data_IF_501186972086
#
_entry.id   IF_501186972086
#
_cell.length_a   1.000
_cell.length_b   1.000
_cell.length_c   1.000
_cell.angle_alpha   90.00
_cell.angle_beta   90.00
_cell.angle_gamma   90.00
#
_symmetry.space_group_name_H-M   'P 1'
#
loop_
_entity.id
_entity.type
_entity.pdbx_description
1 polymer ?
#
# COMPACT_ATOMS: atom_id res chain seq x y z
N UNK A 1 -24.38 36.83 41.60
CA UNK A 1 -24.63 37.39 40.57
C UNK A 1 -23.88 36.59 39.35
N UNK A 2 -23.74 35.22 38.47
CA UNK A 2 -22.18 34.89 38.02
C UNK A 2 -22.58 35.38 36.61
N UNK A 3 -21.51 36.36 36.22
CA UNK A 3 -21.15 36.63 35.17
C UNK A 3 -21.71 36.14 33.97
N UNK A 4 -22.48 36.39 32.33
CA UNK A 4 -22.89 35.74 31.57
C UNK A 4 -22.04 34.94 30.86
N UNK A 5 -20.86 36.15 30.82
CA UNK A 5 -19.54 35.51 30.05
C UNK A 5 -18.93 34.08 30.62
N UNK A 6 -18.84 33.94 31.89
CA UNK A 6 -18.48 32.70 32.81
C UNK A 6 -19.48 31.41 32.40
N UNK A 7 -20.30 32.35 32.25
CA UNK A 7 -21.30 31.03 32.11
C UNK A 7 -21.41 30.19 30.45
N UNK A 8 -20.97 31.23 29.80
CA UNK A 8 -20.52 30.68 28.33
C UNK A 8 -19.47 29.96 28.08
N UNK A 9 -18.60 30.58 28.68
CA UNK A 9 -16.71 29.78 28.87
C UNK A 9 -16.90 27.99 29.41
N UNK A 10 -17.74 28.04 30.58
CA UNK A 10 -18.22 26.48 30.94
C UNK A 10 -18.81 25.92 30.03
N UNK A 11 -19.98 26.50 29.29
CA UNK A 11 -20.59 25.86 27.73
C UNK A 11 -19.91 25.36 27.23
N UNK A 12 -18.93 26.09 26.82
CA UNK A 12 -18.06 25.83 25.34
C UNK A 12 -17.35 25.13 25.79
N UNK A 13 -16.48 25.03 27.02
CA UNK A 13 -15.20 23.62 27.82
C UNK A 13 -16.07 22.71 28.14
N UNK A 14 -17.67 22.27 28.32
CA UNK A 14 -18.29 21.12 28.28
C UNK A 14 -18.94 20.64 26.93
N UNK A 15 -18.52 21.33 25.35
CA UNK A 15 -18.85 20.78 24.43
C UNK A 15 -17.94 19.80 24.06
N UNK A 16 -16.54 20.32 24.11
CA UNK A 16 -15.13 19.96 23.84
C UNK A 16 -15.09 18.65 23.90
N UNK A 17 -15.26 18.36 25.41
CA UNK A 17 -15.03 17.15 26.19
C UNK A 17 -16.06 16.06 25.66
N UNK A 18 -17.23 16.20 25.40
CA UNK A 18 -18.49 15.75 25.11
C UNK A 18 -18.09 14.75 23.78
N UNK A 19 -17.65 14.99 22.32
CA UNK A 19 -16.77 14.18 21.29
C UNK A 19 -16.33 13.23 21.69
N UNK A 20 -16.76 12.06 22.32
CA UNK A 20 -16.20 11.08 22.28
C UNK A 20 -16.61 10.43 21.05
N UNK A 21 -15.54 10.24 19.91
CA UNK A 21 -15.09 9.87 18.73
C UNK A 21 -15.29 7.94 18.88
N UNK A 22 -16.94 7.59 19.26
CA UNK A 22 -16.98 6.28 19.04
C UNK A 22 -16.57 5.80 17.63
N UNK A 23 -15.50 4.87 17.36
CA UNK A 23 -14.97 4.34 16.65
C UNK A 23 -15.79 3.20 16.31
N UNK A 24 -16.67 3.06 15.03
CA UNK A 24 -17.60 1.36 14.65
C UNK A 24 -16.12 0.74 14.10
N UNK A 25 -16.90 -0.54 14.18
CA UNK A 25 -16.44 -1.41 13.52
C UNK A 25 -15.80 -1.10 11.87
N UNK A 26 -14.97 -1.85 10.91
CA UNK A 26 -14.49 -0.91 9.47
C UNK A 26 -14.17 -2.04 9.21
N UNK A 27 -13.49 -1.98 8.33
CA UNK A 27 -12.55 -2.74 7.27
C UNK A 27 -11.04 -1.45 7.38
N UNK A 28 -9.88 -1.93 7.17
CA UNK A 28 -8.86 -0.69 7.26
C UNK A 28 -8.13 -1.48 6.06
N UNK A 29 -7.96 -0.56 5.27
CA UNK A 29 -7.20 -0.40 3.80
C UNK A 29 -6.00 0.54 3.62
N UNK A 30 -5.29 0.05 2.39
CA UNK A 30 -4.86 1.44 1.82
C UNK A 30 -5.03 1.96 0.57
N UNK A 31 -5.88 2.95 0.96
CA UNK A 31 -6.49 3.63 -0.34
C UNK A 31 -6.00 3.54 -1.72
N UNK A 32 -4.71 3.89 -2.07
CA UNK A 32 -3.64 3.28 -2.83
C UNK A 32 -2.62 2.96 -2.61
N UNK A 33 -2.19 1.42 -3.27
CA UNK A 33 -0.48 0.52 -3.52
C UNK A 33 -0.48 0.65 -4.44
N UNK A 34 1.17 1.40 -4.86
CA UNK A 34 1.77 1.08 -5.59
C UNK A 34 2.76 -0.17 -5.90
N UNK A 35 2.52 -1.28 -6.74
CA UNK A 35 2.99 -2.36 -7.24
C UNK A 35 4.21 -2.30 -8.44
N UNK A 36 5.21 -2.71 -8.86
CA UNK A 36 6.09 -2.63 -10.04
C UNK A 36 6.04 -4.23 -10.47
N UNK A 37 6.73 -4.08 -11.71
CA UNK A 37 6.17 -5.37 -12.65
C UNK A 37 7.22 -6.46 -12.21
N UNK A 38 6.78 -7.80 -12.23
CA UNK A 38 7.59 -9.06 -11.82
C UNK A 38 8.02 -8.92 -10.33
N UNK A 39 7.50 -8.06 -9.51
CA UNK A 39 7.42 -7.87 -7.77
C UNK A 39 6.90 -8.27 -7.37
N UNK A 40 6.47 -8.59 -6.14
CA UNK A 40 5.55 -9.17 -5.26
C UNK A 40 4.77 -8.05 -4.63
N UNK A 41 3.20 -7.60 -4.49
CA UNK A 41 2.95 -6.77 -3.77
C UNK A 41 1.98 -7.02 -2.45
N UNK A 42 1.74 -6.73 -1.69
CA UNK A 42 1.18 -6.75 -0.50
C UNK A 42 -0.42 -5.56 -0.50
N UNK A 43 -1.28 -6.29 -0.37
CA UNK A 43 -2.54 -5.24 -0.36
C UNK A 43 -3.04 -5.31 1.11
N UNK A 44 -2.79 -4.44 2.05
CA UNK A 44 -2.96 -4.81 3.11
C UNK A 44 -4.49 -4.26 3.84
N UNK A 45 -5.17 -5.60 4.44
CA UNK A 45 -6.64 -5.42 4.69
C UNK A 45 -7.34 -5.94 6.20
N UNK A 46 -7.54 -5.34 7.58
CA UNK A 46 -7.38 -5.54 8.19
C UNK A 46 -9.00 -5.30 9.44
N UNK A 47 -9.54 -6.19 9.73
CA UNK A 47 -10.89 -5.92 10.55
C UNK A 47 -10.80 -5.26 11.68
N UNK A 48 -11.28 -4.08 11.84
CA UNK A 48 -11.17 -3.61 13.20
C UNK A 48 -12.25 -3.39 13.77
N UNK A 49 -11.93 -4.40 14.90
CA UNK A 49 -13.30 -5.19 15.82
C UNK A 49 -13.71 -3.59 16.69
N UNK A 50 -14.98 -3.23 16.92
CA UNK A 50 -15.77 -2.50 17.39
C UNK A 50 -15.99 -2.80 19.27
N UNK A 51 -16.86 -1.85 19.59
CA UNK A 51 -17.37 -2.60 21.12
C UNK A 51 -18.25 -3.66 20.68
N UNK A 52 -18.87 -4.00 19.64
CA UNK A 52 -20.08 -4.81 19.59
C UNK A 52 -19.04 -6.71 18.99
N UNK A 53 -19.29 -7.65 19.78
CA UNK A 53 -18.72 -9.27 19.40
C UNK A 53 -19.13 -9.56 18.62
N UNK A 54 -18.03 -9.60 16.87
CA UNK A 54 -18.82 -10.25 15.76
C UNK A 54 -18.24 -11.50 15.96
N UNK A 55 -18.61 -12.46 15.20
CA UNK A 55 -17.87 -13.60 14.65
C UNK A 55 -17.65 -13.44 13.41
N UNK A 56 -16.31 -13.63 12.64
CA UNK A 56 -15.83 -13.29 11.48
C UNK A 56 -16.29 -14.23 10.84
N UNK A 57 -16.89 -14.75 9.86
CA UNK A 57 -17.05 -16.16 9.01
C UNK A 57 -16.36 -16.37 8.08
N UNK A 58 -16.06 -15.30 7.04
CA UNK A 58 -15.19 -14.99 5.36
C UNK A 58 -14.47 -13.89 5.28
N UNK A 59 -13.52 -13.85 4.54
CA UNK A 59 -12.96 -12.90 4.18
C UNK A 59 -12.46 -13.45 2.71
N UNK A 60 -12.62 -12.31 1.91
CA UNK A 60 -13.47 -12.34 0.66
C UNK A 60 -12.61 -11.30 -0.38
N UNK A 61 -11.63 -11.36 -1.60
CA UNK A 61 -11.02 -10.03 -2.32
C UNK A 61 -12.20 -10.40 -3.41
N UNK A 62 -12.77 -9.05 -4.21
CA UNK A 62 -13.15 -8.94 -5.85
C UNK A 62 -11.79 -7.61 -6.34
N UNK A 63 -12.04 -8.16 -7.52
CA UNK A 63 -11.57 -6.92 -8.19
C UNK A 63 -12.30 -6.87 -10.06
N UNK A 64 -11.95 -5.14 -9.63
CA UNK A 64 -12.31 -4.81 -10.90
C UNK A 64 -11.24 -3.64 -11.28
N UNK A 65 -11.39 -4.05 -12.92
CA UNK A 65 -10.16 -3.40 -13.91
C UNK A 65 -10.99 -1.85 -14.08
N UNK A 66 -10.34 -0.91 -13.99
CA UNK A 66 -10.60 0.79 -14.08
C UNK A 66 -11.13 0.77 -15.77
N UNK A 67 -10.99 -0.04 -16.51
CA UNK A 67 -11.02 0.15 -17.96
C UNK A 67 -12.69 -0.57 -18.29
N UNK A 68 -13.21 -1.50 -17.58
CA UNK A 68 -14.39 -2.20 -17.74
C UNK A 68 -15.46 -1.90 -17.33
N UNK A 69 -16.49 -1.52 -17.41
CA UNK A 69 -18.16 -1.79 -17.17
C UNK A 69 -18.53 -3.07 -16.64
N UNK A 70 -18.06 -3.96 -16.12
CA UNK A 70 -18.21 -5.15 -15.86
C UNK A 70 -18.13 -5.20 -14.24
N UNK A 71 -19.28 -6.11 -13.33
CA UNK A 71 -18.78 -6.78 -11.89
C UNK A 71 -17.98 -7.20 -11.89
N UNK A 72 -17.47 -6.77 -10.28
CA UNK A 72 -16.32 -6.87 -9.95
C UNK A 72 -16.41 -8.46 -9.81
N UNK A 73 -15.37 -9.08 -10.31
CA UNK A 73 -14.77 -10.62 -9.84
C UNK A 73 -14.17 -11.04 -8.72
N UNK A 74 -14.79 -12.12 -8.01
CA UNK A 74 -14.14 -12.70 -7.00
C UNK A 74 -12.97 -13.62 -7.38
N UNK A 75 -11.96 -12.98 -6.68
CA UNK A 75 -10.23 -13.62 -6.75
C UNK A 75 -9.96 -14.35 -5.34
N UNK A 76 -10.11 -15.10 -4.43
CA UNK A 76 -10.01 -15.30 -3.37
C UNK A 76 -10.65 -15.07 -2.17
N UNK A 77 -11.32 -16.22 -1.35
CA UNK A 77 -11.99 -16.24 -0.03
C UNK A 77 -11.72 -17.23 0.76
N UNK A 78 -11.27 -16.78 1.59
CA UNK A 78 -11.09 -17.67 2.93
C UNK A 78 -12.10 -17.89 4.04
N UNK A 79 -12.93 -18.85 4.15
CA UNK A 79 -14.14 -19.02 4.85
C UNK A 79 -13.44 -19.68 6.17
N UNK A 80 -13.92 -19.61 7.47
CA UNK A 80 -13.40 -19.95 8.68
C UNK A 80 -13.39 -21.47 8.94
N UNK A 81 -14.68 -22.53 8.47
CA UNK A 81 -14.33 -23.78 8.35
C UNK A 81 -14.09 -24.27 7.00
N UNK A 82 -14.14 -23.55 6.15
CA UNK A 82 -13.87 -24.44 4.86
C UNK A 82 -12.45 -24.07 4.15
N UNK A 83 -12.01 -23.01 4.89
CA UNK A 83 -10.15 -22.70 4.02
C UNK A 83 -10.41 -22.02 2.96
N UNK A 84 -8.75 -21.88 2.18
CA UNK A 84 -9.20 -20.88 1.58
C UNK A 84 -9.53 -21.61 -0.04
N UNK A 85 -9.84 -20.68 -1.17
CA UNK A 85 -10.49 -21.01 -1.78
C UNK A 85 -10.26 -20.01 -3.33
N UNK A 86 -9.08 -20.23 -4.31
CA UNK A 86 -9.14 -19.21 -5.05
C UNK A 86 -9.50 -19.46 -6.02
N UNK A 87 -10.20 -18.68 -7.26
CA UNK A 87 -11.51 -18.48 -7.96
C UNK A 87 -10.27 -18.55 -9.39
N UNK A 88 -10.84 -19.21 -10.76
CA UNK A 88 -9.90 -19.05 -11.97
C UNK A 88 -9.91 -17.86 -12.65
N UNK A 89 -9.17 -17.47 -12.24
CA UNK A 89 -8.85 -15.46 -12.73
C UNK A 89 -7.54 -15.34 -13.28
N UNK A 90 -7.15 -14.36 -14.09
CA UNK A 90 -5.46 -14.53 -14.22
C UNK A 90 -4.53 -14.49 -12.95
N UNK A 91 -5.27 -14.14 -11.85
CA UNK A 91 -4.22 -14.15 -10.39
C UNK A 91 -4.48 -15.19 -9.88
N UNK A 92 -5.12 -16.28 -10.41
CA UNK A 92 -5.47 -17.66 -9.55
C UNK A 92 -3.88 -18.43 -8.86
N UNK A 93 -2.55 -18.42 -9.47
CA UNK A 93 -1.18 -18.71 -9.05
C UNK A 93 -0.56 -17.88 -8.81
N UNK A 94 -0.67 -16.77 -8.16
CA UNK A 94 -0.29 -15.79 -8.27
C UNK A 94 -0.84 -14.94 -6.57
N UNK A 95 -2.25 -15.08 -6.46
CA UNK A 95 -2.61 -14.59 -5.04
C UNK A 95 -2.27 -15.51 -3.76
N UNK A 96 -2.39 -14.86 -2.87
CA UNK A 96 -2.30 -15.70 -1.62
C UNK A 96 -2.84 -14.92 -0.29
N UNK A 97 -3.56 -15.21 0.66
CA UNK A 97 -3.63 -14.77 2.40
C UNK A 97 -3.01 -14.50 2.43
N UNK A 98 -2.15 -13.89 3.29
CA UNK A 98 -0.38 -13.51 4.53
C UNK A 98 -1.20 -14.35 5.60
N UNK A 99 -0.16 -15.49 5.58
CA UNK A 99 -0.47 -15.76 6.74
C UNK A 99 -0.13 -15.28 8.06
N UNK A 100 -0.79 -15.43 9.01
CA UNK A 100 -0.19 -14.50 10.37
C UNK A 100 -0.72 -15.05 11.36
N UNK A 101 0.12 -15.43 12.49
CA UNK A 101 -0.20 -16.57 13.73
C UNK A 101 -1.39 -15.70 14.91
N UNK A 102 -2.01 -14.77 14.11
CA UNK A 102 -2.83 -13.71 14.96
C UNK A 102 -4.07 -14.19 15.38
N UNK A 103 -4.95 -13.55 16.46
CA UNK A 103 -6.52 -14.48 16.75
C UNK A 103 -7.41 -13.83 15.77
N UNK A 104 -7.39 -12.66 14.41
CA UNK A 104 -8.11 -12.37 13.57
C UNK A 104 -7.79 -12.75 12.09
N UNK A 105 -8.57 -13.55 11.44
CA UNK A 105 -7.94 -13.57 10.55
C UNK A 105 -7.65 -12.49 9.45
N UNK A 106 -6.60 -11.79 9.32
CA UNK A 106 -5.61 -10.95 8.62
C UNK A 106 -6.13 -11.29 7.06
N UNK A 107 -6.80 -10.11 6.31
CA UNK A 107 -7.19 -10.30 5.29
C UNK A 107 -6.42 -9.66 4.39
N UNK A 108 -5.67 -9.63 4.74
CA UNK A 108 -3.87 -9.26 4.09
C UNK A 108 -3.82 -9.89 2.71
N UNK A 109 -3.83 -9.94 1.31
CA UNK A 109 -3.14 -10.96 0.07
C UNK A 109 -1.69 -10.20 -0.55
N UNK A 110 -1.13 -11.13 -0.66
CA UNK A 110 0.52 -10.81 -2.01
C UNK A 110 -0.35 -11.49 -3.14
N UNK A 111 0.30 -10.23 -4.00
CA UNK A 111 -0.02 -10.56 -5.23
C UNK A 111 1.65 -10.78 -5.68
N UNK A 112 1.77 -12.32 -6.32
CA UNK A 112 3.15 -12.14 -6.78
C UNK A 112 3.38 -11.98 -8.41
N UNK A 113 4.64 -11.71 -8.61
CA UNK A 113 4.81 -11.10 -10.32
C UNK A 113 3.81 -10.17 -10.93
N UNK A 114 3.92 -9.26 -10.35
CA UNK A 114 2.21 -8.20 -10.49
C UNK A 114 2.72 -8.05 -12.13
N UNK A 115 1.86 -7.85 -12.37
CA UNK A 115 1.66 -7.45 -13.81
C UNK A 115 0.69 -6.15 -14.60
N UNK A 116 1.14 -5.46 -14.97
CA UNK A 116 0.40 -4.48 -15.32
C UNK A 116 -1.35 -4.37 -15.79
N UNK A 117 -1.86 -5.72 -15.95
CA UNK A 117 -3.12 -5.82 -15.86
C UNK A 117 -3.82 -6.37 -15.27
N UNK A 118 -3.00 -6.29 -13.78
CA UNK A 118 -3.42 -6.45 -12.40
C UNK A 118 -3.50 -4.64 -11.93
N UNK A 119 -3.33 -3.97 -12.37
CA UNK A 119 -3.61 -2.68 -12.08
C UNK A 119 -5.39 -2.89 -12.20
N UNK A 120 -6.12 -1.88 -10.93
CA UNK A 120 -7.76 -1.96 -10.99
C UNK A 120 -7.84 -1.91 -9.00
N UNK A 121 -9.15 -1.76 -9.20
CA UNK A 121 -9.68 -1.41 -7.75
C UNK A 121 -10.32 -2.64 -6.95
N UNK A 122 -9.63 -3.32 -5.78
CA UNK A 122 -9.44 -4.22 -5.00
C UNK A 122 -10.46 -4.09 -3.71
N UNK A 123 -11.96 -4.89 -3.72
CA UNK A 123 -12.00 -4.80 -2.66
C UNK A 123 -12.00 -6.10 -1.84
N UNK A 124 -11.91 -5.85 -0.14
CA UNK A 124 -11.83 -6.81 0.70
C UNK A 124 -13.29 -6.56 1.41
N UNK A 125 -13.88 -7.86 1.66
CA UNK A 125 -14.40 -7.79 2.03
C UNK A 125 -14.86 -8.65 3.21
N UNK A 126 -15.49 -8.45 4.74
CA UNK A 126 -15.32 -9.30 5.68
C UNK A 126 -16.78 -9.42 5.73
N UNK A 127 -17.15 -10.81 6.03
CA UNK A 127 -18.49 -11.24 6.60
C UNK A 127 -18.59 -12.00 8.00
N UNK A 128 -19.76 -10.49 8.83
CA UNK A 128 -19.57 -10.75 9.92
C UNK A 128 -21.06 -11.36 10.60
N UNK A 129 -21.21 -12.23 11.64
CA UNK A 129 -22.24 -11.70 11.98
C UNK A 129 -22.48 -11.04 13.80
N UNK A 130 -23.14 -10.59 13.92
CA UNK A 130 -24.53 -10.06 13.56
C UNK A 130 -24.38 -9.08 12.73
N UNK A 131 -22.83 -8.33 12.51
CA UNK A 131 -22.64 -6.49 11.97
C UNK A 131 -23.01 -7.00 10.80
N UNK A 132 -23.15 -7.92 9.64
CA UNK A 132 -23.11 -8.13 8.56
C UNK A 132 -21.74 -7.77 7.91
N UNK A 133 -22.12 -7.61 7.02
CA UNK A 133 -20.96 -7.27 5.52
C UNK A 133 -20.03 -5.86 5.64
N UNK A 134 -18.94 -5.97 6.08
CA UNK A 134 -17.38 -4.71 5.93
C UNK A 134 -17.17 -5.08 4.67
N UNK A 135 -16.61 -3.67 4.04
CA UNK A 135 -15.70 -3.49 3.11
C UNK A 135 -14.63 -2.72 3.11
N UNK A 136 -13.32 -2.74 2.57
CA UNK A 136 -12.20 -1.94 2.53
C UNK A 136 -12.18 -2.28 0.73
N UNK A 137 -11.47 -0.58 0.67
CA UNK A 137 -10.61 -0.90 -0.83
C UNK A 137 -9.66 0.02 -1.38
N UNK A 138 -8.91 -1.24 -2.19
CA UNK A 138 -7.53 -0.31 -2.31
C UNK A 138 -7.66 -0.31 -3.74
N UNK A 139 -6.86 1.12 -4.49
CA UNK A 139 -6.43 0.23 -5.73
C UNK A 139 -5.09 0.38 -5.93
N UNK A 140 -5.20 -0.84 -6.78
CA UNK A 140 -3.40 -1.03 -7.11
C UNK A 140 -3.63 -0.43 -8.31
N UNK A 141 -1.97 0.68 -8.38
CA UNK A 141 -1.14 1.10 -9.79
C UNK A 141 0.33 0.41 -9.99
N UNK A 142 0.23 -0.54 -11.24
CA UNK A 142 1.21 -1.07 -11.14
C UNK A 142 2.40 0.05 -12.23
N UNK A 143 3.36 -0.09 -12.24
CA UNK A 143 4.70 0.90 -12.77
C UNK A 143 5.47 -0.47 -13.02
N UNK A 144 6.37 0.17 -14.21
CA UNK A 144 7.92 -0.48 -14.97
C UNK A 144 8.84 -0.17 -13.71
N UNK A 145 9.86 -0.66 -13.64
CA UNK A 145 11.08 -0.56 -12.93
C UNK A 145 10.97 -1.39 -11.28
N UNK A 146 12.07 -1.08 -10.66
CA UNK A 146 12.11 -1.16 -8.99
C UNK A 146 11.46 -0.98 -8.40
N UNK A 147 11.02 -1.27 -7.08
CA UNK A 147 10.57 -0.70 -5.79
C UNK A 147 11.48 0.42 -5.58
N UNK A 148 11.09 1.78 -5.90
CA UNK A 148 12.23 2.97 -5.00
C UNK A 148 11.99 3.45 -3.63
N UNK A 149 12.99 2.97 -2.80
CA UNK A 149 12.44 3.28 -1.52
C UNK A 149 12.59 4.56 -1.61
N UNK A 150 12.23 5.38 -0.14
CA UNK A 150 12.09 6.58 -0.18
C UNK A 150 13.55 7.18 0.26
N UNK A 151 14.57 6.43 -0.33
CA UNK A 151 16.21 7.28 -0.34
C UNK A 151 16.63 7.03 -1.49
N UNK A 152 15.75 6.57 -2.70
CA UNK A 152 16.59 5.82 -3.64
C UNK A 152 16.61 7.03 -4.81
N UNK A 153 16.78 8.21 -4.90
CA UNK A 153 17.36 9.19 -5.52
C UNK A 153 18.94 9.21 -6.00
N UNK A 154 19.63 8.28 -6.16
CA UNK A 154 20.40 7.90 -7.02
C UNK A 154 20.50 7.45 -8.68
N UNK A 155 20.59 8.34 -9.53
CA UNK A 155 20.32 7.87 -10.55
C UNK A 155 21.86 7.15 -11.22
N UNK A 156 22.09 5.86 -11.21
CA UNK A 156 23.54 5.27 -11.64
C UNK A 156 22.96 5.50 -13.17
N UNK A 157 23.86 6.59 -14.08
CA UNK A 157 24.15 6.03 -15.07
C UNK A 157 25.61 5.41 -15.69
N UNK A 158 25.09 4.10 -15.85
CA UNK A 158 26.89 3.36 -16.22
C UNK A 158 26.58 3.91 -18.18
N UNK A 159 27.80 4.75 -18.31
CA UNK A 159 28.35 4.93 -19.16
C UNK A 159 29.36 4.12 -19.92
N UNK A 160 29.24 3.33 -20.86
CA UNK A 160 30.05 1.95 -21.53
C UNK A 160 31.69 2.96 -21.78
N UNK A 161 32.49 3.50 -21.78
CA UNK A 161 33.68 4.12 -22.03
C UNK A 161 34.08 3.18 -23.83
N UNK A 162 33.60 4.77 -24.84
CA UNK A 162 34.35 4.22 -25.99
C UNK A 162 36.29 3.95 -25.68
N UNK A 163 37.35 3.03 -26.31
CA UNK A 163 38.39 3.10 -25.67
C UNK A 163 39.17 3.91 -26.71
N UNK A 164 38.54 4.78 -27.36
CA UNK A 164 39.45 5.66 -28.06
C UNK A 164 38.83 7.19 -27.42
N UNK A 165 38.19 7.82 -26.76
CA UNK A 165 38.05 8.47 -26.05
C UNK A 165 39.02 8.88 -25.34
N UNK A 166 39.93 10.55 -25.22
CA UNK A 166 40.90 10.94 -24.38
C UNK A 166 40.44 11.14 -23.17
N UNK A 167 39.34 12.09 -22.82
CA UNK A 167 38.53 12.21 -22.03
C UNK A 167 36.84 11.88 -22.15
N UNK A 168 36.23 11.55 -21.15
CA UNK A 168 34.80 12.03 -21.44
C UNK A 168 33.99 12.82 -20.20
N UNK A 169 33.05 13.35 -21.10
CA UNK A 169 32.30 14.42 -20.10
C UNK A 169 31.40 13.94 -19.34
N UNK A 170 30.96 14.01 -18.04
CA UNK A 170 29.68 13.32 -16.78
C UNK A 170 29.29 14.99 -16.68
N UNK A 171 27.72 15.04 -16.93
CA UNK A 171 26.77 16.74 -16.52
C UNK A 171 25.91 15.90 -15.65
N UNK A 172 26.01 16.87 -14.73
CA UNK A 172 25.15 16.43 -13.59
C UNK A 172 23.89 18.08 -13.83
N UNK A 173 22.43 17.81 -14.10
CA UNK A 173 21.93 18.97 -14.38
C UNK A 173 21.00 19.00 -12.74
N UNK A 174 21.13 20.50 -12.56
CA UNK A 174 19.58 20.84 -10.95
C UNK A 174 18.98 20.94 -11.83
N UNK A 175 17.58 21.16 -10.89
CA UNK A 175 16.32 21.51 -11.84
C UNK A 175 16.23 22.89 -11.25
N UNK A 176 16.17 23.66 -12.30
CA UNK A 176 15.64 25.29 -12.08
C UNK A 176 14.78 25.56 -10.89
N UNK A 177 13.94 24.79 -10.25
CA UNK A 177 13.02 25.55 -9.44
C UNK A 177 13.31 25.53 -8.09
N UNK A 178 15.16 25.87 -7.46
CA UNK A 178 15.61 25.96 -6.19
C UNK A 178 15.74 27.26 -6.22
N UNK A 179 15.40 28.09 -5.46
CA UNK A 179 16.05 29.84 -5.08
C UNK A 179 17.23 30.02 -4.36
N UNK A 180 17.98 28.97 -3.95
CA UNK A 180 18.99 28.44 -3.23
C UNK A 180 20.05 27.99 -4.61
N UNK A 181 21.29 28.45 -4.74
CA UNK A 181 22.58 27.50 -5.75
C UNK A 181 23.14 26.44 -4.43
N UNK A 182 23.41 25.25 -5.06
CA UNK A 182 23.59 24.28 -3.90
C UNK A 182 24.82 23.78 -4.45
N UNK A 183 25.93 24.07 -3.62
CA UNK A 183 27.42 23.55 -3.81
C UNK A 183 27.54 22.10 -4.61
N UNK A 184 28.03 21.66 -5.19
CA UNK A 184 27.94 20.27 -6.21
C UNK A 184 29.94 20.16 -5.94
N UNK A 185 29.57 18.95 -5.44
CA UNK A 185 31.09 17.66 -5.22
C UNK A 185 31.10 16.50 -6.07
N UNK A 186 32.13 16.09 -6.47
CA UNK A 186 32.42 15.28 -7.15
C UNK A 186 33.36 13.84 -6.12
N UNK A 187 32.79 12.90 -6.14
CA UNK A 187 34.06 11.34 -5.85
C UNK A 187 34.27 10.58 -6.60
N UNK A 188 35.16 10.03 -6.64
CA UNK A 188 35.32 9.08 -7.69
C UNK A 188 35.78 8.17 -6.50
N UNK A 189 34.89 6.75 -6.98
CA UNK A 189 34.94 5.67 -5.89
C UNK A 189 35.46 4.37 -6.93
N UNK A 190 36.63 3.85 -6.13
CA UNK A 190 37.09 2.55 -6.84
C UNK A 190 37.18 1.50 -6.15
N UNK A 191 36.66 0.22 -6.48
CA UNK A 191 36.70 -1.06 -5.42
C UNK A 191 37.74 -1.76 -6.19
N UNK A 192 38.68 -1.64 -5.08
CA UNK A 192 39.74 -2.58 -4.98
C UNK A 192 39.43 -3.87 -5.42
N UNK A 193 39.52 -4.68 -6.40
CA UNK A 193 40.08 -6.30 -7.25
C UNK A 193 41.14 -6.35 -6.08
N UNK A 194 40.91 -7.68 -5.23
CA UNK A 194 41.82 -8.55 -5.04
C UNK A 194 42.09 -9.60 -5.84
N UNK A 195 43.69 -9.19 -6.26
CA UNK A 195 43.87 -10.19 -7.17
C UNK A 195 44.77 -11.51 -6.08
N UNK A 196 43.90 -12.39 -6.10
CA UNK A 196 44.61 -13.86 -5.44
C UNK A 196 45.56 -14.39 -6.40
N UNK A 197 47.18 -14.39 -5.49
CA UNK A 197 48.24 -14.85 -6.41
C UNK A 197 47.81 -15.98 -5.91
#
# INVERSE_FOLDING_TARGET
MMDANSKLIFLLLSCTTFFAVLRGQRVDTDGEVIGYQNHNVTLPCHYILGKTEDNLIQVQWTWQNHSHKHDPIVIIINHQEYGTSVYKTSLKERVSFIERPKLTPDGSIIIKDVKITDQGVYSCVYTTYPSGTKTGVTTLKVKEGMAQNPGDLQQEEVMELMEDSEYTMVTFSAWSGVLKKAPVSWHLMYTQQSVDL
#
